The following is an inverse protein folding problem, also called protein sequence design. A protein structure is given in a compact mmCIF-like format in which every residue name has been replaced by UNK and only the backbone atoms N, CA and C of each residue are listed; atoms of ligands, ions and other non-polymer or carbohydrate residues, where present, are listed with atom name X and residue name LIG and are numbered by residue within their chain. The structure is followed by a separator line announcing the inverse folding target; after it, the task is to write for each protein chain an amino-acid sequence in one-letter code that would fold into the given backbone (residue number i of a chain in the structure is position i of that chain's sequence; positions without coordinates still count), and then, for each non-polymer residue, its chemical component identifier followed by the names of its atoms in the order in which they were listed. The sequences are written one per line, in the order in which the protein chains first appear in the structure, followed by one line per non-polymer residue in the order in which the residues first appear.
data_IF_028233405971
#
_entry.id   IF_028233405971
#
_cell.length_a   1.000
_cell.length_b   1.000
_cell.length_c   1.000
_cell.angle_alpha   90.00
_cell.angle_beta   90.00
_cell.angle_gamma   90.00
#
_symmetry.space_group_name_H-M   'P 1'
#
loop_
_entity.id
_entity.type
_entity.pdbx_description
1 polymer ?
#
# COMPACT_ATOMS: atom_id res chain seq x y z
N UNK A 1 24.89 0.17 46.68
CA UNK A 1 23.23 -1.19 46.54
C UNK A 1 23.43 -1.20 44.84
N UNK A 2 23.25 -2.35 44.31
CA UNK A 2 22.61 -2.92 42.96
C UNK A 2 21.36 -2.28 42.61
N UNK A 3 20.84 -1.39 41.86
CA UNK A 3 19.50 -1.32 41.31
C UNK A 3 19.06 -2.46 41.26
N UNK A 4 18.24 -2.88 41.67
CA UNK A 4 17.23 -3.52 41.50
C UNK A 4 16.66 -3.78 40.04
N UNK A 5 16.82 -5.00 39.41
CA UNK A 5 16.17 -4.76 38.24
C UNK A 5 14.86 -5.05 38.02
N UNK A 6 13.89 -4.13 37.56
CA UNK A 6 12.30 -4.08 36.85
C UNK A 6 12.15 -5.33 36.81
N UNK A 7 11.15 -6.23 37.49
CA UNK A 7 10.49 -7.14 36.95
C UNK A 7 9.47 -7.17 36.30
N UNK A 8 9.17 -7.60 35.51
CA UNK A 8 7.82 -7.88 34.20
C UNK A 8 6.55 -7.40 34.93
N UNK A 9 6.32 -7.98 36.27
CA UNK A 9 5.06 -7.91 37.30
C UNK A 9 5.40 -6.58 38.39
N UNK A 10 6.69 -6.31 38.23
CA UNK A 10 6.58 -4.63 38.62
C UNK A 10 5.73 -3.46 38.43
N UNK A 11 5.57 -3.56 37.13
CA UNK A 11 4.90 -2.38 36.55
C UNK A 11 3.50 -2.62 36.66
N UNK A 12 2.21 -2.07 37.68
CA UNK A 12 1.02 -2.19 37.31
C UNK A 12 0.65 -1.28 35.88
N UNK A 13 -0.03 -2.13 35.38
CA UNK A 13 -1.03 -1.74 33.87
C UNK A 13 -1.22 -0.28 33.72
N UNK A 14 -0.51 0.41 32.86
CA UNK A 14 -0.74 2.01 32.52
C UNK A 14 0.57 2.62 33.63
N UNK A 15 1.39 2.29 34.23
CA UNK A 15 2.18 2.77 34.50
C UNK A 15 3.26 3.67 34.39
N UNK A 16 3.35 2.87 32.85
CA UNK A 16 4.34 4.15 31.74
C UNK A 16 3.36 4.47 30.69
N UNK A 17 3.62 6.00 30.75
CA UNK A 17 2.57 6.46 30.22
C UNK A 17 3.78 7.47 29.09
N UNK A 18 2.69 8.49 28.22
CA UNK A 18 3.70 9.23 27.63
C UNK A 18 4.61 10.61 28.47
N UNK A 19 4.59 10.77 29.53
CA UNK A 19 5.14 11.64 30.85
C UNK A 19 6.77 10.81 31.23
N UNK A 20 6.56 9.44 31.51
CA UNK A 20 7.39 8.71 31.68
C UNK A 20 8.46 8.15 30.43
N UNK A 21 8.00 8.59 28.85
CA UNK A 21 8.56 8.45 27.78
C UNK A 21 9.54 9.72 27.21
N UNK A 22 10.58 9.65 27.42
CA UNK A 22 11.39 10.91 26.92
C UNK A 22 11.04 10.69 25.23
N UNK A 23 11.38 12.20 24.57
CA UNK A 23 11.33 12.19 22.92
C UNK A 23 12.28 11.27 22.43
N UNK A 24 11.67 10.59 21.59
CA UNK A 24 12.58 9.64 20.49
C UNK A 24 13.22 8.47 21.60
N UNK A 25 12.29 7.75 22.35
CA UNK A 25 12.52 6.73 23.35
C UNK A 25 12.74 5.96 22.99
N UNK A 26 12.01 5.48 21.70
CA UNK A 26 11.00 4.20 21.29
C UNK A 26 12.05 4.65 19.89
N UNK A 27 12.92 3.91 19.38
CA UNK A 27 13.86 3.66 17.98
C UNK A 27 13.23 2.77 17.59
N UNK A 28 13.56 2.62 16.22
CA UNK A 28 13.00 1.51 15.39
C UNK A 28 14.13 -0.08 15.84
N UNK A 29 15.29 0.52 16.65
CA UNK A 29 16.02 -0.66 17.11
C UNK A 29 15.21 -1.40 18.58
N UNK A 30 14.30 -0.67 18.60
CA UNK A 30 13.26 -1.07 19.98
C UNK A 30 12.08 -1.83 19.85
N UNK A 31 11.60 -1.71 18.39
CA UNK A 31 10.39 -2.34 17.96
C UNK A 31 11.17 -3.54 17.23
N UNK A 32 10.44 -4.74 17.91
CA UNK A 32 10.67 -5.75 17.09
C UNK A 32 9.71 -5.78 15.81
N UNK A 33 10.50 -6.72 15.03
CA UNK A 33 10.07 -7.15 13.87
C UNK A 33 8.32 -7.32 13.38
N UNK A 34 7.79 -6.65 13.26
CA UNK A 34 6.16 -6.99 12.96
C UNK A 34 5.17 -6.21 14.51
N UNK A 35 6.04 -5.42 14.87
CA UNK A 35 5.09 -4.89 16.28
C UNK A 35 4.35 -3.98 16.00
N UNK A 36 4.57 -3.22 14.35
CA UNK A 36 3.65 -2.36 13.87
C UNK A 36 3.09 -3.03 13.01
N UNK A 37 1.64 -3.61 13.09
CA UNK A 37 1.23 -4.64 12.15
C UNK A 37 -0.05 -3.58 11.47
N UNK A 38 -0.74 -3.69 10.91
CA UNK A 38 -2.00 -3.29 10.00
C UNK A 38 -3.23 -3.28 11.26
N UNK A 39 -3.28 -4.12 12.48
CA UNK A 39 -4.22 -4.09 13.89
C UNK A 39 -3.88 -3.04 14.32
N UNK A 40 -2.80 -2.20 14.59
CA UNK A 40 -2.06 -1.67 15.25
C UNK A 40 -2.21 -0.45 14.67
N UNK A 41 -2.51 -0.18 13.06
CA UNK A 41 -2.56 1.40 12.30
C UNK A 41 -4.25 2.10 12.68
N UNK A 42 -4.17 3.06 12.81
CA UNK A 42 -5.42 4.01 12.76
C UNK A 42 -6.06 3.59 11.44
N UNK A 43 -7.43 3.63 11.78
CA UNK A 43 -8.37 3.50 10.48
C UNK A 43 -8.41 4.79 9.27
N UNK A 44 -8.19 4.35 8.23
CA UNK A 44 -7.82 5.13 7.13
C UNK A 44 -5.87 5.21 6.74
N UNK A 45 -5.21 4.54 7.40
CA UNK A 45 -3.57 4.19 7.07
C UNK A 45 -3.46 3.79 6.22
N UNK A 46 -2.38 4.22 5.02
CA UNK A 46 -1.90 3.48 4.12
C UNK A 46 -0.68 2.77 4.88
N UNK A 47 -1.28 1.27 4.34
CA UNK A 47 -0.71 0.04 4.75
C UNK A 47 -0.27 -0.58 3.54
N UNK A 48 0.16 -0.30 2.65
CA UNK A 48 0.90 -1.16 1.55
C UNK A 48 1.07 -0.19 -0.05
N UNK A 49 1.79 0.26 -0.41
CA UNK A 49 2.07 0.76 -2.23
C UNK A 49 3.00 -0.21 -2.81
N UNK A 50 2.21 0.12 -3.87
CA UNK A 50 2.62 -0.66 -4.92
C UNK A 50 2.65 0.35 -6.31
N UNK A 51 3.91 0.24 -6.78
CA UNK A 51 3.96 0.54 -8.15
C UNK A 51 4.64 -0.18 -9.35
N UNK A 52 3.88 0.24 -10.35
CA UNK A 52 4.12 -0.56 -11.52
C UNK A 52 4.85 0.57 -12.72
N UNK A 53 5.36 0.35 -13.58
CA UNK A 53 5.97 0.98 -14.15
C UNK A 53 6.57 0.13 -15.81
N UNK A 54 6.02 0.79 -17.21
CA UNK A 54 6.79 0.21 -17.96
C UNK A 54 6.99 1.24 -18.72
N UNK A 55 8.09 0.89 -19.53
CA UNK A 55 8.89 1.65 -20.62
C UNK A 55 8.35 1.21 -22.60
N UNK A 56 8.21 0.35 -21.93
CA UNK A 56 7.38 -0.76 -23.70
C UNK A 56 6.29 -0.11 -24.16
N UNK A 57 6.76 1.04 -25.43
CA UNK A 57 5.53 1.19 -26.44
C UNK A 57 4.34 -0.33 -26.19
N UNK A 58 3.26 -0.10 -26.07
CA UNK A 58 2.61 -0.93 -27.29
C UNK A 58 1.98 -0.33 -28.34
N UNK A 59 1.31 -0.75 -29.62
CA UNK A 59 0.43 -0.25 -30.77
C UNK A 59 -0.43 -1.09 -30.99
N UNK A 60 -1.84 -0.71 -30.83
CA UNK A 60 -2.81 -1.19 -31.40
C UNK A 60 -3.54 -0.59 -32.69
N UNK A 61 -4.01 -1.73 -33.41
CA UNK A 61 -5.02 -1.37 -34.52
C UNK A 61 -6.20 -1.75 -34.64
N UNK A 62 -6.72 -1.77 -33.50
CA UNK A 62 -8.13 -2.64 -33.42
C UNK A 62 -9.22 -1.60 -32.67
N UNK A 63 -10.14 -1.36 -33.48
CA UNK A 63 -11.14 -0.72 -32.74
C UNK A 63 -11.99 -1.78 -31.84
N UNK A 64 -12.29 -3.09 -31.97
CA UNK A 64 -12.93 -3.80 -31.45
C UNK A 64 -12.34 -4.82 -30.13
N UNK A 65 -11.15 -4.67 -30.19
CA UNK A 65 -10.31 -5.68 -29.14
C UNK A 65 -10.04 -5.13 -28.04
N UNK A 66 -9.63 -4.77 -26.73
CA UNK A 66 -9.12 -4.45 -25.57
C UNK A 66 -7.44 -5.29 -25.83
N UNK A 67 -6.14 -4.44 -25.64
CA UNK A 67 -5.38 -5.18 -25.94
C UNK A 67 -4.09 -4.82 -24.22
N UNK A 68 -3.22 -5.66 -23.93
CA UNK A 68 -2.57 -5.02 -23.08
C UNK A 68 -1.12 -3.98 -23.44
N UNK A 69 -1.59 -2.96 -22.11
CA UNK A 69 -0.38 -2.13 -22.67
C UNK A 69 1.32 -2.02 -21.63
N UNK A 70 1.26 -3.52 -21.41
CA UNK A 70 2.29 -4.00 -20.92
C UNK A 70 2.80 -3.10 -18.85
N UNK A 71 1.36 -2.42 -18.73
CA UNK A 71 1.45 -1.66 -17.65
C UNK A 71 0.88 -2.75 -16.31
N UNK A 72 1.20 -2.99 -15.40
CA UNK A 72 0.50 -4.27 -14.87
C UNK A 72 1.66 -4.10 -13.01
N UNK A 73 0.70 -4.20 -12.16
CA UNK A 73 1.13 -4.05 -10.72
C UNK A 73 0.38 -5.41 -10.16
N UNK A 74 1.37 -5.74 -9.01
CA UNK A 74 0.59 -6.99 -8.28
C UNK A 74 0.73 -6.43 -6.65
N UNK A 75 -0.89 -6.89 -5.98
CA UNK A 75 -1.18 -5.98 -4.71
C UNK A 75 -1.68 -7.25 -3.79
N UNK A 76 -1.39 -7.53 -2.62
CA UNK A 76 -2.07 -8.24 -2.05
C UNK A 76 -2.31 -7.84 -0.39
N UNK A 77 -4.04 -7.52 -0.70
CA UNK A 77 -4.39 -6.83 0.67
C UNK A 77 -3.99 -7.79 1.80
N UNK A 78 -3.67 -7.17 2.66
CA UNK A 78 -3.80 -8.30 4.40
C UNK A 78 -5.07 -8.62 4.85
N UNK A 79 -6.04 -7.94 4.42
CA UNK A 79 -7.76 -8.15 4.48
C UNK A 79 -8.88 -8.02 3.17
N UNK A 80 -9.61 -8.52 2.88
CA UNK A 80 -10.83 -8.35 2.27
C UNK A 80 -11.80 -7.11 2.29
N UNK A 81 -11.07 -6.61 3.54
CA UNK A 81 -12.28 -5.41 4.06
C UNK A 81 -10.98 -3.97 3.15
N UNK A 82 -10.01 -4.17 3.13
CA UNK A 82 -8.83 -3.06 2.90
C UNK A 82 -9.53 -2.45 0.95
N UNK A 83 -9.17 -1.01 1.39
CA UNK A 83 -9.45 -0.20 0.09
C UNK A 83 -8.18 -0.42 -0.35
N UNK A 84 -8.29 -0.62 -1.67
CA UNK A 84 -7.16 -0.04 -2.89
C UNK A 84 -7.71 1.32 -3.86
N UNK A 85 -6.59 2.23 -3.53
CA UNK A 85 -6.91 3.49 -4.23
C UNK A 85 -5.63 2.89 -5.75
N UNK A 86 -6.08 3.01 -7.12
CA UNK A 86 -5.66 2.73 -8.10
C UNK A 86 -5.21 4.10 -8.90
N UNK A 87 -4.33 4.59 -9.14
CA UNK A 87 -3.86 6.00 -9.65
C UNK A 87 -3.21 5.33 -11.06
N UNK A 88 -3.43 6.05 -12.04
CA UNK A 88 -2.73 5.65 -13.39
C UNK A 88 -2.45 6.95 -14.34
N UNK A 89 -0.84 7.03 -14.61
CA UNK A 89 -0.44 7.76 -15.46
C UNK A 89 -0.03 7.19 -16.71
N UNK A 90 -0.82 7.48 -17.78
CA UNK A 90 -0.90 6.16 -19.20
C UNK A 90 -0.36 7.79 -20.15
N UNK A 91 0.60 7.86 -21.11
CA UNK A 91 0.99 8.27 -22.22
C UNK A 91 0.13 7.59 -23.22
N UNK A 92 -0.51 8.58 -24.16
CA UNK A 92 -1.75 7.48 -25.30
C UNK A 92 -1.80 8.64 -26.42
N UNK A 93 -1.48 7.92 -27.17
CA UNK A 93 -1.40 8.64 -28.96
C UNK A 93 -2.18 8.16 -29.66
N UNK A 94 -3.79 8.57 -29.93
CA UNK A 94 -4.36 7.87 -31.31
C UNK A 94 -4.32 8.87 -32.73
N UNK A 95 -4.22 8.09 -33.54
CA UNK A 95 -3.91 8.47 -35.05
C UNK A 95 -5.44 9.28 -35.45
N UNK A 96 -6.67 8.51 -35.38
CA UNK A 96 -7.80 9.37 -35.90
C UNK A 96 -9.01 9.06 -35.19
N UNK A 97 -9.30 8.22 -34.06
CA UNK A 97 -10.77 7.67 -33.12
C UNK A 97 -10.05 7.52 -32.13
N UNK A 98 -11.17 8.00 -30.81
CA UNK A 98 -10.24 8.22 -29.61
C UNK A 98 -10.07 6.75 -29.11
N UNK A 99 -9.38 6.47 -28.10
CA UNK A 99 -8.48 5.03 -27.34
C UNK A 99 -9.66 5.49 -26.00
N UNK A 100 -9.95 3.94 -26.01
CA UNK A 100 -10.15 3.83 -24.09
C UNK A 100 -9.36 2.98 -23.15
N UNK A 101 -9.19 3.84 -22.25
CA UNK A 101 -8.17 2.64 -21.84
C UNK A 101 -8.96 2.31 -20.42
N UNK A 102 -8.97 1.10 -20.09
CA UNK A 102 -9.64 0.09 -19.43
C UNK A 102 -8.39 -0.56 -17.88
N UNK A 103 -8.77 -0.22 -16.87
CA UNK A 103 -8.22 -1.06 -15.91
C UNK A 103 -9.12 -2.34 -15.41
N UNK A 104 -8.44 -3.57 -16.03
CA UNK A 104 -8.42 -4.52 -15.63
C UNK A 104 -8.01 -5.14 -14.18
N UNK A 105 -9.12 -6.31 -13.63
CA UNK A 105 -8.40 -6.67 -12.20
C UNK A 105 -8.49 -8.31 -12.38
N UNK A 106 -7.24 -9.60 -13.14
CA UNK A 106 -7.61 -10.75 -13.89
C UNK A 106 -8.16 -10.08 -14.99
N UNK A 107 -8.98 -10.87 -14.90
CA UNK A 107 -10.04 -11.03 -16.43
C UNK A 107 -11.40 -9.88 -16.24
N UNK A 108 -11.76 -9.33 -15.17
CA UNK A 108 -12.66 -8.33 -15.14
C UNK A 108 -12.31 -6.97 -15.48
N UNK A 109 -12.82 -6.58 -16.02
CA UNK A 109 -12.85 -4.99 -16.39
C UNK A 109 -13.43 -4.08 -15.18
N UNK A 110 -12.63 -3.76 -14.23
CA UNK A 110 -13.19 -2.47 -13.00
C UNK A 110 -13.58 -0.95 -13.66
N UNK A 111 -13.02 -0.26 -14.66
CA UNK A 111 -13.01 0.96 -15.05
C UNK A 111 -12.72 1.40 -16.09
N UNK A 112 -13.51 2.30 -17.02
CA UNK A 112 -12.98 2.26 -18.54
C UNK A 112 -12.78 3.90 -18.57
N UNK A 113 -11.85 4.33 -19.05
CA UNK A 113 -11.48 5.56 -19.58
C UNK A 113 -11.58 6.33 -21.13
N UNK A 114 -12.86 7.06 -21.33
CA UNK A 114 -13.21 7.16 -22.98
C UNK A 114 -12.75 8.46 -23.58
#
# INVERSE_FOLDING_TARGET
MPLSKIQTNSLATGSVDTAQLASSAVTSAKLASGAISSATMPTGSVIQVIQGSTTTASSHGSTSTLSDTNLSASITPSSASNKILVTIQQHCYCLRYGGTIVIVRGSTNISAVT
#
